data_IF_283943938650
#
_entry.id   IF_283943938650
#
_cell.length_a   1.000
_cell.length_b   1.000
_cell.length_c   1.000
_cell.angle_alpha   90.00
_cell.angle_beta   90.00
_cell.angle_gamma   90.00
#
_symmetry.space_group_name_H-M   'P 1'
#
loop_
_entity.id
_entity.type
_entity.pdbx_description
1 polymer ?
#
# COMPACT_ATOMS: atom_id res chain seq x y z
N UNK A 1 -25.58 -61.70 -23.94
CA UNK A 1 -25.33 -59.79 -22.90
C UNK A 1 -24.72 -59.29 -24.44
N UNK A 2 -25.32 -58.35 -25.17
CA UNK A 2 -24.27 -57.58 -25.84
C UNK A 2 -23.99 -56.16 -24.59
N UNK A 3 -22.75 -56.09 -25.31
CA UNK A 3 -21.77 -55.16 -24.36
C UNK A 3 -22.59 -53.51 -24.80
N UNK A 4 -23.00 -52.89 -24.21
CA UNK A 4 -22.94 -50.92 -24.75
C UNK A 4 -22.15 -50.55 -24.87
N UNK A 5 -21.43 -50.02 -26.09
CA UNK A 5 -20.83 -49.51 -26.27
C UNK A 5 -20.85 -47.82 -26.03
N UNK A 6 -20.36 -47.47 -24.81
CA UNK A 6 -20.79 -46.30 -24.54
C UNK A 6 -19.60 -45.83 -26.16
N UNK A 7 -20.54 -45.14 -27.00
CA UNK A 7 -19.32 -44.13 -27.89
C UNK A 7 -19.38 -42.64 -27.25
N UNK A 8 -18.49 -42.23 -26.69
CA UNK A 8 -18.00 -40.75 -26.60
C UNK A 8 -17.50 -40.14 -27.33
N UNK A 9 -18.51 -38.89 -28.24
CA UNK A 9 -18.65 -38.50 -29.29
C UNK A 9 -17.59 -37.44 -29.04
N UNK A 10 -16.43 -37.69 -29.94
CA UNK A 10 -15.56 -36.33 -29.93
C UNK A 10 -16.17 -35.06 -29.91
N UNK A 11 -16.34 -34.35 -29.29
CA UNK A 11 -16.09 -33.02 -29.04
C UNK A 11 -15.80 -31.96 -30.32
N UNK A 12 -16.80 -31.40 -30.85
CA UNK A 12 -16.63 -30.55 -32.12
C UNK A 12 -15.81 -30.09 -32.44
N UNK A 13 -15.62 -29.25 -33.79
CA UNK A 13 -14.32 -28.48 -33.92
C UNK A 13 -13.55 -27.77 -32.83
N UNK A 14 -12.18 -28.05 -32.01
CA UNK A 14 -11.77 -27.38 -30.91
C UNK A 14 -11.62 -25.94 -31.19
N UNK A 15 -12.70 -25.09 -30.75
CA UNK A 15 -11.99 -23.81 -30.38
C UNK A 15 -10.66 -23.71 -29.41
N UNK A 16 -10.14 -23.06 -30.34
CA UNK A 16 -8.70 -22.45 -29.40
C UNK A 16 -8.48 -23.04 -28.38
N UNK A 17 -7.43 -24.14 -28.21
CA UNK A 17 -7.34 -25.03 -26.71
C UNK A 17 -6.76 -24.30 -26.40
N UNK A 18 -6.85 -23.97 -25.09
CA UNK A 18 -6.36 -23.28 -23.75
C UNK A 18 -4.90 -23.84 -23.72
N UNK A 19 -4.21 -23.59 -22.61
CA UNK A 19 -2.87 -23.87 -21.95
C UNK A 19 -3.37 -25.28 -21.22
N UNK A 20 -2.55 -26.49 -21.75
CA UNK A 20 -2.96 -27.49 -20.78
C UNK A 20 -1.91 -28.02 -19.99
N UNK A 21 -1.78 -27.82 -18.57
CA UNK A 21 -0.86 -28.04 -17.46
C UNK A 21 -0.64 -29.62 -17.66
N UNK A 22 0.81 -29.70 -17.49
CA UNK A 22 1.29 -31.18 -18.02
C UNK A 22 2.03 -31.85 -16.08
N UNK A 23 1.77 -30.58 -15.41
CA UNK A 23 2.86 -30.68 -14.41
C UNK A 23 4.31 -30.64 -14.41
N UNK A 24 5.13 -31.38 -13.50
CA UNK A 24 6.62 -31.21 -14.18
C UNK A 24 7.21 -31.68 -14.77
N UNK A 25 7.88 -31.06 -15.48
CA UNK A 25 8.79 -31.29 -16.93
C UNK A 25 9.60 -32.57 -16.52
N UNK A 26 9.46 -33.53 -17.72
CA UNK A 26 10.03 -34.70 -17.18
C UNK A 26 10.89 -35.34 -18.87
N UNK A 27 12.12 -35.85 -19.04
CA UNK A 27 12.55 -36.43 -19.91
C UNK A 27 12.32 -37.19 -20.86
N UNK A 28 11.81 -37.27 -21.72
CA UNK A 28 11.47 -38.68 -22.73
C UNK A 28 9.86 -38.04 -23.28
N UNK A 29 9.56 -37.73 -22.24
CA UNK A 29 8.01 -37.16 -22.56
C UNK A 29 8.06 -36.34 -23.92
N UNK A 30 6.27 -36.06 -24.39
CA UNK A 30 6.03 -35.95 -25.76
C UNK A 30 5.22 -34.91 -25.04
N UNK A 31 5.84 -33.31 -25.75
CA UNK A 31 4.88 -31.82 -25.15
C UNK A 31 4.40 -31.92 -26.52
N UNK A 32 2.88 -31.26 -26.38
CA UNK A 32 2.37 -30.41 -27.42
C UNK A 32 2.55 -28.96 -27.40
N UNK A 33 2.26 -28.53 -28.17
CA UNK A 33 2.04 -26.73 -28.65
C UNK A 33 1.06 -26.06 -27.49
N UNK A 34 1.37 -25.59 -26.45
CA UNK A 34 0.96 -25.20 -25.46
C UNK A 34 0.25 -26.05 -23.99
N UNK A 35 1.47 -26.94 -24.24
CA UNK A 35 1.52 -27.58 -23.06
C UNK A 35 2.13 -26.41 -21.97
N UNK A 36 1.84 -26.48 -20.50
CA UNK A 36 2.40 -26.08 -19.33
C UNK A 36 3.26 -26.68 -18.36
N UNK A 37 4.27 -26.43 -18.30
CA UNK A 37 5.36 -27.20 -17.15
C UNK A 37 6.04 -26.60 -16.58
N UNK A 38 5.69 -27.16 -15.11
CA UNK A 38 6.79 -26.55 -14.32
C UNK A 38 8.19 -27.40 -14.05
N UNK A 39 9.29 -26.59 -14.25
CA UNK A 39 10.39 -26.61 -14.16
C UNK A 39 11.03 -26.85 -13.08
N UNK A 40 12.48 -27.39 -13.06
CA UNK A 40 12.85 -27.57 -11.48
C UNK A 40 13.75 -26.57 -10.65
N UNK A 41 13.33 -25.32 -11.61
CA UNK A 41 13.51 -23.82 -10.97
C UNK A 41 12.54 -23.09 -10.25
N UNK A 42 11.36 -23.75 -10.58
CA UNK A 42 10.23 -23.44 -10.12
C UNK A 42 8.92 -22.53 -11.25
N UNK A 43 9.84 -22.28 -12.02
CA UNK A 43 8.95 -21.64 -13.30
C UNK A 43 8.19 -22.36 -14.48
N UNK A 44 7.66 -21.51 -14.36
CA UNK A 44 6.21 -22.62 -15.66
C UNK A 44 6.70 -22.01 -17.05
N UNK A 45 6.34 -22.76 -18.12
CA UNK A 45 7.23 -22.80 -19.19
C UNK A 45 6.02 -23.13 -20.31
N UNK A 46 5.96 -22.66 -21.24
CA UNK A 46 4.78 -23.18 -22.27
C UNK A 46 5.68 -23.62 -23.39
N UNK A 47 4.81 -24.65 -24.32
CA UNK A 47 5.64 -25.08 -25.12
C UNK A 47 5.36 -24.77 -26.70
N UNK A 48 6.02 -24.22 -26.88
CA UNK A 48 5.85 -23.20 -28.61
C UNK A 48 5.84 -24.34 -29.77
N UNK A 49 6.76 -25.83 -29.58
CA UNK A 49 6.64 -26.47 -30.62
C UNK A 49 6.68 -27.50 -30.00
N UNK A 50 6.01 -28.61 -30.83
CA UNK A 50 5.81 -30.34 -30.36
C UNK A 50 7.27 -30.83 -30.52
N UNK A 51 7.41 -31.61 -29.31
CA UNK A 51 8.62 -32.39 -29.33
C UNK A 51 8.91 -33.36 -28.18
N UNK A 52 9.86 -34.19 -28.36
CA UNK A 52 10.13 -35.20 -27.69
C UNK A 52 11.35 -34.63 -26.58
N UNK A 53 11.36 -34.50 -24.95
CA UNK A 53 11.86 -34.06 -24.13
C UNK A 53 13.37 -34.68 -24.29
N UNK A 54 14.25 -33.66 -24.28
CA UNK A 54 15.54 -34.26 -23.90
C UNK A 54 16.32 -33.34 -22.97
N UNK A 55 18.17 -33.81 -22.81
CA UNK A 55 19.06 -33.36 -22.21
C UNK A 55 19.23 -31.96 -23.17
N UNK A 56 19.02 -31.27 -24.35
CA UNK A 56 19.56 -30.27 -24.89
C UNK A 56 18.36 -29.79 -25.56
N UNK A 57 16.94 -29.49 -24.68
CA UNK A 57 15.96 -29.22 -24.83
C UNK A 57 15.21 -29.14 -24.02
N UNK A 58 15.64 -28.57 -22.62
CA UNK A 58 14.83 -27.93 -21.55
C UNK A 58 14.21 -26.61 -21.39
N UNK A 59 14.13 -26.40 -20.77
CA UNK A 59 12.96 -25.41 -20.46
C UNK A 59 13.94 -24.05 -20.55
N UNK A 60 14.80 -24.26 -20.21
CA UNK A 60 15.63 -23.04 -19.73
C UNK A 60 16.86 -22.87 -20.92
N UNK A 61 17.30 -23.81 -21.35
CA UNK A 61 18.31 -23.82 -22.37
C UNK A 61 17.72 -24.31 -24.07
N UNK A 62 16.57 -24.01 -24.53
CA UNK A 62 15.87 -24.14 -25.35
C UNK A 62 14.85 -22.92 -25.79
N UNK A 63 15.24 -21.74 -25.81
CA UNK A 63 13.87 -20.84 -25.86
C UNK A 63 12.79 -20.62 -27.30
N UNK A 64 13.61 -21.43 -28.27
CA UNK A 64 12.83 -21.32 -29.64
C UNK A 64 11.64 -22.74 -29.07
N UNK A 65 11.81 -23.63 -28.55
CA UNK A 65 10.67 -24.77 -28.09
C UNK A 65 9.86 -23.95 -27.04
N UNK A 66 10.53 -23.30 -25.95
CA UNK A 66 10.11 -23.27 -24.67
C UNK A 66 9.98 -21.16 -24.28
N UNK A 67 8.88 -20.94 -23.85
CA UNK A 67 8.79 -19.22 -23.77
C UNK A 67 8.32 -19.40 -22.14
N UNK A 68 8.87 -18.64 -21.53
CA UNK A 68 8.85 -18.74 -20.09
C UNK A 68 7.40 -18.08 -19.88
N UNK A 69 6.59 -18.55 -19.01
CA UNK A 69 5.32 -17.81 -18.86
C UNK A 69 5.23 -17.20 -17.50
N UNK A 70 5.54 -17.98 -16.49
CA UNK A 70 5.99 -17.29 -14.90
C UNK A 70 7.41 -17.51 -14.72
N UNK A 71 8.01 -16.58 -13.74
CA UNK A 71 8.93 -16.32 -13.32
C UNK A 71 8.57 -16.32 -11.79
N UNK A 72 8.84 -17.58 -11.03
CA UNK A 72 8.21 -18.08 -9.73
C UNK A 72 9.26 -17.01 -8.46
N UNK A 73 10.06 -16.96 -8.75
CA UNK A 73 11.24 -15.74 -8.37
C UNK A 73 10.54 -14.22 -8.09
N UNK A 74 10.07 -14.06 -9.51
CA UNK A 74 9.59 -12.18 -9.57
C UNK A 74 8.40 -12.62 -9.06
N UNK A 75 7.36 -13.74 -8.85
CA UNK A 75 6.23 -13.66 -8.44
C UNK A 75 6.49 -13.78 -6.71
N UNK A 76 7.34 -14.37 -6.29
CA UNK A 76 7.39 -14.27 -5.14
C UNK A 76 8.06 -12.77 -4.75
N UNK A 77 8.67 -12.44 -5.09
CA UNK A 77 9.25 -10.87 -4.82
C UNK A 77 8.35 -9.96 -5.23
N UNK A 78 7.30 -10.06 -6.04
CA UNK A 78 6.33 -9.01 -5.74
C UNK A 78 5.10 -9.20 -4.76
N UNK A 79 5.23 -10.59 -4.72
CA UNK A 79 4.13 -10.90 -3.44
C UNK A 79 4.98 -10.24 -1.57
N UNK A 80 6.23 -10.39 -2.11
CA UNK A 80 6.69 -10.47 -0.62
C UNK A 80 8.12 -9.71 -0.01
N UNK A 81 8.64 -8.97 -1.24
CA UNK A 81 10.04 -8.26 -1.07
C UNK A 81 9.15 -7.03 -0.02
N UNK A 82 10.25 -7.20 1.29
CA UNK A 82 10.16 -6.07 2.75
C UNK A 82 9.82 -5.23 2.26
N UNK A 83 9.24 -3.83 3.07
CA UNK A 83 8.92 -2.36 3.04
C UNK A 83 9.89 -1.73 2.35
N UNK A 84 9.95 -0.88 2.12
CA UNK A 84 10.79 0.08 1.30
C UNK A 84 11.96 0.04 0.44
N UNK A 85 12.03 -1.60 0.18
CA UNK A 85 12.80 -2.39 -0.88
C UNK A 85 12.14 -2.53 -2.36
N UNK A 86 12.72 -1.34 -3.50
CA UNK A 86 12.11 -1.41 -4.67
C UNK A 86 12.53 -2.82 -5.61
N UNK A 87 11.60 -3.79 -6.21
CA UNK A 87 11.62 -4.99 -7.51
C UNK A 87 11.89 -4.39 -8.67
N UNK A 88 12.78 -5.10 -9.22
CA UNK A 88 13.02 -4.89 -10.56
C UNK A 88 13.19 -6.74 -11.50
N UNK A 89 11.96 -6.89 -11.60
CA UNK A 89 11.51 -8.39 -12.80
C UNK A 89 11.87 -8.73 -13.44
N UNK A 90 12.37 -9.75 -14.13
CA UNK A 90 13.53 -10.53 -14.81
C UNK A 90 13.43 -9.98 -16.37
N UNK A 91 12.44 -8.86 -16.70
CA UNK A 91 11.77 -8.49 -18.13
C UNK A 91 11.90 -6.41 -17.67
N UNK A 92 12.05 -6.30 -16.47
CA UNK A 92 13.40 -5.10 -16.31
C UNK A 92 11.73 -4.50 -15.95
N UNK A 93 10.88 -4.66 -15.15
CA UNK A 93 9.51 -3.63 -14.48
C UNK A 93 10.05 -3.52 -13.20
N UNK A 94 9.75 -2.34 -12.86
CA UNK A 94 10.12 -1.68 -11.17
C UNK A 94 8.49 -1.51 -10.75
N UNK A 95 8.97 -1.78 -9.22
CA UNK A 95 7.84 -1.31 -8.68
C UNK A 95 8.25 -2.20 -6.88
N UNK A 96 6.93 -2.47 -6.52
CA UNK A 96 7.33 -3.04 -4.62
C UNK A 96 6.01 -3.93 -4.80
N UNK A 97 6.61 -4.72 -3.63
CA UNK A 97 5.76 -5.90 -3.45
C UNK A 97 4.04 -5.41 -2.76
N UNK A 98 3.02 -6.52 -2.99
CA UNK A 98 2.14 -6.46 -2.14
C UNK A 98 2.41 -6.56 -0.48
N UNK A 99 3.23 -7.15 0.00
CA UNK A 99 3.66 -6.79 1.32
C UNK A 99 4.18 -5.45 1.60
N UNK A 100 4.79 -4.97 0.78
CA UNK A 100 5.26 -3.45 0.97
C UNK A 100 4.31 -2.12 1.00
N UNK A 101 2.99 -2.17 -0.51
CA UNK A 101 2.12 -1.67 -0.64
C UNK A 101 1.15 -2.03 1.08
N UNK A 102 0.61 -3.21 1.91
CA UNK A 102 -0.05 -3.38 2.58
C UNK A 102 0.69 -2.76 4.02
N UNK A 103 1.63 -2.72 3.99
CA UNK A 103 2.94 -2.11 4.98
C UNK A 103 2.68 -0.53 5.20
N UNK A 104 2.47 0.47 4.08
CA UNK A 104 2.52 1.55 3.63
C UNK A 104 1.23 2.15 4.15
N UNK A 105 -0.06 1.43 3.64
CA UNK A 105 -1.80 1.55 4.16
C UNK A 105 -1.56 1.94 5.28
N UNK A 106 -1.00 0.71 6.19
CA UNK A 106 -0.72 0.81 7.85
C UNK A 106 -0.08 2.04 8.39
N UNK A 107 0.65 2.57 7.50
CA UNK A 107 1.52 3.59 8.22
C UNK A 107 1.25 5.28 7.85
N UNK A 108 0.61 5.28 6.55
CA UNK A 108 -0.89 6.20 6.55
C UNK A 108 -1.92 6.16 7.16
N UNK A 109 -2.57 5.23 7.74
CA UNK A 109 -3.68 4.89 8.39
C UNK A 109 -3.07 5.63 10.26
N UNK A 110 -1.83 4.79 10.58
CA UNK A 110 -1.42 5.02 11.98
C UNK A 110 -0.22 5.31 12.31
N UNK A 111 0.94 5.64 11.73
CA UNK A 111 1.68 5.99 11.91
C UNK A 111 2.28 7.67 12.97
N UNK A 112 2.69 7.34 14.06
CA UNK A 112 2.40 8.63 15.00
C UNK A 112 4.08 8.95 15.61
N UNK A 113 5.11 8.42 15.21
CA UNK A 113 6.41 8.60 15.81
C UNK A 113 7.14 8.82 14.68
N UNK A 114 6.53 9.33 13.05
CA UNK A 114 7.25 9.65 12.49
C UNK A 114 6.27 9.92 10.82
N UNK A 115 7.17 10.70 10.09
CA UNK A 115 6.45 11.18 9.07
C UNK A 115 6.36 9.73 7.86
N UNK A 116 5.34 9.52 6.69
CA UNK A 116 5.15 8.46 6.06
C UNK A 116 5.92 8.82 4.98
N UNK A 117 7.10 8.25 4.98
CA UNK A 117 7.55 8.64 3.80
C UNK A 117 7.41 8.11 2.35
N UNK A 118 7.24 8.78 0.83
CA UNK A 118 7.08 8.37 -0.06
C UNK A 118 8.18 7.60 -0.71
N UNK A 119 7.95 6.44 -1.46
CA UNK A 119 9.21 5.64 -1.69
C UNK A 119 9.55 6.14 -3.06
N UNK A 120 8.81 6.96 -3.73
CA UNK A 120 8.77 7.44 -5.49
C UNK A 120 9.93 8.70 -5.06
N UNK A 121 9.40 9.98 -4.38
CA UNK A 121 10.70 11.12 -4.28
C UNK A 121 10.68 11.20 -2.28
N UNK A 122 12.05 10.92 -2.32
CA UNK A 122 12.81 11.35 -0.61
C UNK A 122 12.41 12.53 -0.03
N UNK A 123 11.51 13.51 -1.07
CA UNK A 123 11.46 14.81 -0.72
C UNK A 123 9.89 15.30 -0.27
N UNK A 124 9.01 14.36 -0.06
CA UNK A 124 7.54 14.39 -0.12
C UNK A 124 7.03 13.86 1.56
N UNK A 125 7.20 14.37 2.35
CA UNK A 125 7.16 14.24 3.51
C UNK A 125 5.28 14.46 4.61
N UNK A 126 4.96 13.90 4.26
CA UNK A 126 3.42 13.38 5.37
C UNK A 126 3.13 13.08 6.57
N UNK A 127 2.01 13.37 7.08
CA UNK A 127 1.47 12.58 8.28
C UNK A 127 0.22 11.47 7.82
N UNK A 128 0.31 10.35 8.66
CA UNK A 128 -0.63 9.57 8.90
C UNK A 128 -1.71 10.18 9.47
N UNK A 129 -3.12 9.59 8.63
CA UNK A 129 -4.38 9.76 9.63
C UNK A 129 -4.50 10.39 11.08
N UNK A 130 -4.08 9.03 11.74
CA UNK A 130 -4.05 9.39 13.25
C UNK A 130 -3.00 10.10 13.66
N UNK A 131 -2.29 10.50 12.67
CA UNK A 131 -0.87 11.78 13.45
C UNK A 131 -1.88 13.44 13.38
N UNK A 132 -2.78 13.47 11.83
CA UNK A 132 -3.57 14.54 12.21
C UNK A 132 -4.24 14.37 13.09
N UNK A 133 -5.34 13.21 13.31
CA UNK A 133 -6.19 13.56 14.04
C UNK A 133 -6.16 13.59 15.74
N UNK A 134 -5.20 12.85 16.29
CA UNK A 134 -4.51 13.10 17.18
C UNK A 134 -3.28 13.72 18.21
N UNK A 135 -2.58 13.99 17.15
CA UNK A 135 -1.07 14.09 17.19
C UNK A 135 -0.17 12.91 16.84
N UNK A 136 1.21 13.81 16.74
CA UNK A 136 2.45 12.92 16.86
C UNK A 136 3.44 13.78 16.42
N UNK A 137 4.90 12.81 16.41
CA UNK A 137 5.58 13.37 16.21
C UNK A 137 6.12 14.60 14.97
N UNK A 138 6.31 16.08 14.92
CA UNK A 138 6.40 17.03 13.79
C UNK A 138 5.20 17.51 13.66
N UNK A 139 3.56 16.83 13.72
CA UNK A 139 2.19 17.07 13.88
C UNK A 139 2.34 18.08 15.05
N UNK A 140 2.43 17.85 16.19
CA UNK A 140 2.22 18.75 16.91
C UNK A 140 3.14 19.78 17.45
N UNK A 141 4.76 19.44 17.21
CA UNK A 141 6.16 19.95 17.50
C UNK A 141 6.37 21.01 16.68
N UNK A 142 5.96 21.24 15.06
CA UNK A 142 6.41 21.71 14.42
C UNK A 142 5.53 23.47 14.26
N UNK A 143 5.90 24.33 14.39
CA UNK A 143 5.37 25.56 14.08
C UNK A 143 4.27 25.76 12.89
N UNK A 144 2.98 26.43 12.92
CA UNK A 144 2.48 26.03 12.06
C UNK A 144 1.80 24.85 11.86
N UNK A 145 1.42 23.82 12.67
CA UNK A 145 0.36 22.89 12.71
C UNK A 145 0.18 22.37 14.14
N UNK A 146 -1.12 21.71 13.98
CA UNK A 146 -1.62 21.28 15.29
C UNK A 146 -2.64 20.04 14.70
N UNK A 147 -2.22 18.78 15.76
CA UNK A 147 -3.27 17.65 15.32
C UNK A 147 -5.49 18.41 15.46
N UNK A 148 -6.56 17.94 15.05
CA UNK A 148 -7.44 18.29 15.20
C UNK A 148 -7.82 18.16 17.01
N UNK A 149 -7.08 16.86 17.03
CA UNK A 149 -7.47 17.08 18.64
C UNK A 149 -6.84 18.42 19.65
N UNK A 150 -5.65 18.54 19.43
CA UNK A 150 -5.26 19.97 19.68
C UNK A 150 -5.81 21.61 19.31
N UNK A 151 -6.37 21.48 18.09
CA UNK A 151 -7.32 22.49 17.96
C UNK A 151 -8.81 22.91 18.57
N UNK A 152 -8.91 21.58 18.83
CA UNK A 152 -10.26 21.23 19.98
C UNK A 152 -10.27 21.38 21.28
N UNK A 153 -8.89 20.99 21.49
CA UNK A 153 -9.06 20.35 23.45
C UNK A 153 -7.62 21.66 24.31
N UNK A 154 -7.14 22.01 23.48
CA UNK A 154 -5.99 23.05 23.96
C UNK A 154 -6.51 24.07 24.90
N UNK A 155 -5.67 24.07 26.00
CA UNK A 155 -6.21 25.32 27.00
C UNK A 155 -4.77 25.68 27.47
N UNK A 156 -4.54 27.33 27.48
CA UNK A 156 -3.60 27.70 28.21
C UNK A 156 -2.40 28.04 27.25
N UNK A 157 -2.37 28.02 26.29
CA UNK A 157 -1.16 28.23 25.04
C UNK A 157 -2.04 28.19 24.02
N UNK A 158 -0.90 28.49 22.85
CA UNK A 158 -1.74 28.43 21.28
C UNK A 158 -1.35 26.67 20.97
N UNK A 159 -1.90 26.52 19.53
CA UNK A 159 -1.90 25.26 18.99
C UNK A 159 -0.64 24.62 18.48
N UNK A 160 -0.13 25.45 17.76
CA UNK A 160 1.11 25.78 16.66
C UNK A 160 2.70 25.78 17.47
N UNK A 161 2.70 25.65 18.63
CA UNK A 161 4.13 25.79 19.59
C UNK A 161 4.53 27.10 19.68
N UNK A 162 3.26 28.49 19.26
CA UNK A 162 3.67 29.79 19.61
C UNK A 162 3.02 30.43 18.74
N UNK A 163 3.44 30.41 17.46
CA UNK A 163 2.99 31.77 16.32
C UNK A 163 1.37 31.46 15.77
N UNK A 164 0.88 30.22 16.02
CA UNK A 164 -0.63 30.41 15.58
C UNK A 164 -1.33 31.11 16.58
N UNK A 165 -2.75 29.85 15.90
CA UNK A 165 -3.70 30.32 17.06
C UNK A 165 -4.46 29.12 17.67
N UNK A 166 -5.39 29.94 18.79
CA UNK A 166 -5.70 29.11 20.21
C UNK A 166 -7.07 28.47 19.54
N UNK A 167 -7.18 27.41 20.40
CA UNK A 167 -7.62 26.16 20.15
C UNK A 167 -9.74 26.68 19.68
N UNK A 168 -10.65 26.05 20.33
CA UNK A 168 -11.77 25.85 19.89
C UNK A 168 -12.41 26.02 21.57
N UNK A 169 -11.44 25.52 22.31
CA UNK A 169 -11.86 25.16 23.90
C UNK A 169 -11.15 26.35 24.57
N UNK A 170 -9.83 27.03 23.79
CA UNK A 170 -9.40 28.14 24.28
C UNK A 170 -10.04 29.64 24.19
N UNK A 171 -10.92 29.93 23.10
CA UNK A 171 -11.96 31.09 22.94
C UNK A 171 -13.65 30.46 23.77
N UNK A 172 -13.35 29.46 23.76
CA UNK A 172 -14.51 29.17 24.56
C UNK A 172 -14.24 29.52 25.95
N UNK A 173 -13.21 28.79 26.96
CA UNK A 173 -13.37 28.87 28.18
C UNK A 173 -11.99 29.15 28.88
N UNK A 174 -10.97 29.31 28.07
CA UNK A 174 -9.49 29.65 28.52
C UNK A 174 -9.20 30.95 28.98
N UNK A 175 -7.99 31.20 29.41
CA UNK A 175 -7.58 32.60 30.31
C UNK A 175 -6.32 32.98 29.50
N UNK A 176 -5.81 32.45 28.62
CA UNK A 176 -4.83 33.31 28.27
C UNK A 176 -4.88 33.44 26.31
N UNK A 177 -5.91 32.57 25.93
CA UNK A 177 -6.20 33.46 24.28
C UNK A 177 -6.50 34.93 24.64
N UNK A 178 -5.96 35.46 23.56
CA UNK A 178 -6.45 37.31 23.09
C UNK A 178 -6.70 38.03 23.84
N UNK A 179 -6.36 39.33 24.29
CA UNK A 179 -6.84 40.38 24.69
C UNK A 179 -8.25 40.44 24.89
N UNK A 180 -8.90 39.87 24.06
CA UNK A 180 -10.39 39.82 23.84
C UNK A 180 -11.21 39.13 25.06
N UNK A 181 -10.74 38.07 25.69
CA UNK A 181 -11.56 37.14 26.80
C UNK A 181 -11.87 36.28 26.05
N UNK A 182 -12.42 34.86 26.53
CA UNK A 182 -13.43 33.72 26.09
C UNK A 182 -14.70 34.33 26.26
N UNK A 183 -15.36 33.45 25.93
CA UNK A 183 -16.80 33.20 25.37
C UNK A 183 -17.22 33.52 26.49
N UNK A 184 -16.78 32.29 27.69
CA UNK A 184 -17.37 32.44 29.28
C UNK A 184 -16.82 33.83 29.81
N UNK A 185 -15.69 34.20 29.37
CA UNK A 185 -15.52 35.73 30.25
C UNK A 185 -16.62 36.61 30.04
N UNK A 186 -16.85 36.54 28.31
CA UNK A 186 -18.07 37.98 28.40
C UNK A 186 -19.43 37.12 29.04
N UNK A 187 -19.34 36.01 29.14
CA UNK A 187 -20.99 35.47 29.99
C UNK A 187 -20.97 35.57 31.22
N UNK A 188 -20.13 35.61 31.88
CA UNK A 188 -19.68 36.06 33.37
C UNK A 188 -18.95 36.83 33.88
N UNK A 189 -18.58 37.57 33.42
CA UNK A 189 -18.08 38.59 34.03
C UNK A 189 -18.53 39.94 33.97
N UNK A 190 -19.02 39.90 35.81
CA UNK A 190 -19.43 41.30 36.06
C UNK A 190 -18.70 42.75 36.66
N UNK A 191 -17.57 43.01 36.14
CA UNK A 191 -16.75 43.84 36.98
C UNK A 191 -15.76 44.53 35.72
N UNK A 192 -16.31 45.11 34.99
CA UNK A 192 -15.52 46.21 34.13
C UNK A 192 -15.03 45.61 32.72
N UNK A 193 -13.81 45.61 31.88
CA UNK A 193 -13.61 44.95 30.66
C UNK A 193 -13.25 43.75 30.75
N UNK A 194 -13.99 42.64 29.91
CA UNK A 194 -13.47 41.59 29.99
C UNK A 194 -11.85 41.58 29.48
N UNK A 195 -10.94 40.97 30.44
CA UNK A 195 -9.92 40.96 30.16
C UNK A 195 -8.56 41.83 29.55
N UNK A 196 -8.77 43.16 30.31
CA UNK A 196 -8.41 44.31 29.84
C UNK A 196 -8.68 45.11 29.22
N UNK A 197 -9.52 44.53 28.40
CA UNK A 197 -10.11 45.32 27.39
C UNK A 197 -11.61 46.93 27.77
N UNK A 198 -11.30 47.87 27.60
CA UNK A 198 -10.88 49.03 28.19
C UNK A 198 -12.19 49.64 27.52
N UNK A 199 -12.96 48.86 26.84
CA UNK A 199 -14.80 48.88 26.25
C UNK A 199 -15.60 47.70 26.38
N UNK A 200 -15.05 46.62 26.29
CA UNK A 200 -15.81 45.09 26.53
C UNK A 200 -16.47 44.61 27.82
N UNK A 201 -17.82 44.61 27.41
CA UNK A 201 -18.50 44.49 29.11
C UNK A 201 -18.88 43.09 28.59
N UNK A 202 -19.13 42.34 29.57
CA UNK A 202 -20.45 41.21 29.34
C UNK A 202 -21.48 41.46 29.32
#
# INVERSE_FOLDING_TARGET
MAANQVTVSTPGPAGATGLVYEGLWVIASVYQVRDLVRYTNGNLYVCNVQHTAGSGNTPVLDTTIWTLFINADDAFQWATKAKHTSITDSIGNTGYSALHQAAKALDWASLTTDAVTNDANSGDVDYSAKAWAIGGTEVTTTASRGAAKEWATTVGGKVDGGSGDYSSKEYAIGTTASTGGSSKDYATYTGGGVRGATSDHS
#
